data_IF_091381227700
#
_entry.id   IF_091381227700
#
_cell.length_a   1.000
_cell.length_b   1.000
_cell.length_c   1.000
_cell.angle_alpha   90.00
_cell.angle_beta   90.00
_cell.angle_gamma   90.00
#
_symmetry.space_group_name_H-M   'P 1'
#
loop_
_entity.id
_entity.type
_entity.pdbx_description
1 polymer ?
#
# COMPACT_ATOMS: atom_id res chain seq x y z
N UNK A 1 -17.87 28.18 -22.65
CA UNK A 1 -16.62 29.03 -21.76
C UNK A 1 -16.32 27.93 -20.31
N UNK A 2 -15.55 27.12 -20.72
CA UNK A 2 -14.67 26.31 -18.97
C UNK A 2 -13.83 26.90 -18.64
N UNK A 3 -13.48 27.40 -17.48
CA UNK A 3 -12.41 28.23 -16.84
C UNK A 3 -11.65 26.82 -16.80
N UNK A 4 -10.91 26.09 -17.30
CA UNK A 4 -9.40 25.47 -16.18
C UNK A 4 -8.99 26.25 -15.17
N UNK A 5 -8.50 25.39 -13.93
CA UNK A 5 -7.90 25.84 -12.98
C UNK A 5 -6.29 25.21 -13.11
N UNK A 6 -5.32 25.77 -13.30
CA UNK A 6 -4.30 25.61 -13.51
C UNK A 6 -3.66 25.66 -11.86
N UNK A 7 -3.32 24.33 -11.40
CA UNK A 7 -2.81 24.37 -9.79
C UNK A 7 -1.39 24.68 -10.46
N UNK A 8 -0.33 25.16 -10.22
CA UNK A 8 0.90 24.79 -10.43
C UNK A 8 1.67 24.85 -8.70
N UNK A 9 2.11 23.18 -8.68
CA UNK A 9 3.06 23.02 -7.67
C UNK A 9 4.47 23.28 -7.51
N UNK A 10 4.92 24.42 -6.99
CA UNK A 10 6.32 25.21 -7.37
C UNK A 10 7.18 24.08 -6.12
N UNK A 11 7.66 23.12 -6.64
CA UNK A 11 8.70 22.63 -5.13
C UNK A 11 9.67 23.68 -5.12
N UNK A 12 9.71 23.94 -3.43
CA UNK A 12 11.25 24.57 -3.65
C UNK A 12 12.21 23.26 -2.62
N UNK A 13 13.14 23.51 -3.38
CA UNK A 13 14.50 22.68 -2.91
C UNK A 13 15.40 23.43 -1.81
N UNK A 14 15.15 23.12 -1.04
CA UNK A 14 16.58 23.59 0.23
C UNK A 14 17.57 22.92 0.14
N UNK A 15 18.77 23.64 -0.35
CA UNK A 15 20.30 23.06 -0.69
C UNK A 15 20.25 23.68 1.18
N UNK A 16 20.96 22.78 1.75
CA UNK A 16 21.88 23.10 3.23
C UNK A 16 23.23 22.87 2.85
N UNK A 17 23.65 23.95 2.76
CA UNK A 17 25.28 23.60 2.79
C UNK A 17 25.78 23.73 4.06
N UNK A 18 27.20 22.88 4.08
CA UNK A 18 27.80 22.24 5.56
C UNK A 18 28.62 23.47 5.70
N UNK A 19 28.68 24.25 6.78
CA UNK A 19 30.06 24.52 7.25
C UNK A 19 30.84 23.94 8.46
N UNK A 20 31.71 23.17 7.90
CA UNK A 20 32.67 22.55 9.42
C UNK A 20 33.49 24.14 9.86
N UNK A 21 33.69 23.85 11.49
CA UNK A 21 34.67 24.76 12.34
C UNK A 21 34.48 24.31 13.80
N UNK A 22 36.10 23.39 13.83
CA UNK A 22 36.44 23.23 15.24
C UNK A 22 36.98 23.97 16.06
N UNK A 23 36.63 23.52 17.66
CA UNK A 23 37.60 24.54 18.63
C UNK A 23 37.09 24.14 20.04
N UNK A 24 38.42 23.48 20.47
CA UNK A 24 38.31 22.47 21.95
C UNK A 24 38.17 23.53 23.04
N UNK A 25 37.62 22.83 24.56
CA UNK A 25 38.39 22.94 25.67
C UNK A 25 37.50 23.32 26.75
N UNK A 26 37.09 22.43 27.54
CA UNK A 26 37.37 22.30 28.76
C UNK A 26 36.48 23.33 30.35
N UNK A 27 35.99 22.45 31.14
CA UNK A 27 36.34 22.47 32.32
C UNK A 27 35.12 23.24 33.51
N UNK A 28 35.40 22.46 34.25
CA UNK A 28 34.82 22.35 35.73
C UNK A 28 33.37 22.62 36.36
N UNK A 29 33.03 21.93 36.78
CA UNK A 29 32.65 22.31 38.47
C UNK A 29 31.73 23.10 38.76
N UNK A 30 30.53 22.96 39.87
CA UNK A 30 30.08 23.04 41.14
C UNK A 30 28.65 23.44 41.50
N UNK A 31 27.77 22.38 42.19
CA UNK A 31 26.72 22.74 42.92
C UNK A 31 26.90 22.83 44.19
N UNK A 32 26.38 23.73 45.19
CA UNK A 32 25.39 23.08 45.62
C UNK A 32 24.34 23.85 46.49
N UNK A 33 23.21 23.10 47.21
CA UNK A 33 22.62 23.51 48.00
C UNK A 33 21.36 24.42 47.95
N UNK A 34 20.10 23.56 48.26
CA UNK A 34 19.71 23.71 49.35
C UNK A 34 18.68 24.84 50.35
N UNK A 35 17.47 25.21 50.17
CA UNK A 35 17.08 25.79 50.87
C UNK A 35 15.45 25.69 51.41
N UNK A 36 15.05 25.12 52.23
CA UNK A 36 13.52 24.33 52.62
C UNK A 36 12.51 25.99 52.83
N UNK A 37 11.26 25.73 52.68
CA UNK A 37 10.21 26.16 53.71
C UNK A 37 9.06 25.99 53.20
N UNK A 38 8.26 24.70 53.29
CA UNK A 38 6.99 25.12 54.50
C UNK A 38 5.61 25.53 53.85
N UNK A 39 5.11 24.29 53.69
CA UNK A 39 3.24 24.40 53.94
C UNK A 39 2.41 25.71 53.98
N UNK A 40 1.52 25.58 53.03
CA UNK A 40 -0.31 25.87 53.81
C UNK A 40 -0.61 25.10 52.81
N UNK A 41 -1.53 23.95 53.59
CA UNK A 41 -2.97 23.27 53.47
C UNK A 41 -4.36 24.51 53.08
N UNK A 42 -4.54 24.06 51.84
CA UNK A 42 -5.95 24.31 51.67
C UNK A 42 -6.91 23.42 50.74
N UNK A 43 -7.76 22.71 51.34
CA UNK A 43 -8.64 21.57 50.85
C UNK A 43 -9.40 22.44 49.92
N UNK A 44 -9.43 21.93 49.29
CA UNK A 44 -10.75 22.65 47.58
C UNK A 44 -11.43 21.50 46.98
N UNK A 45 -12.38 21.06 47.86
CA UNK A 45 -13.41 19.78 46.82
C UNK A 45 -13.12 19.36 45.55
N UNK A 46 -12.61 18.25 45.29
CA UNK A 46 -12.35 17.23 44.08
C UNK A 46 -14.33 17.64 43.36
N UNK A 47 -14.23 18.34 42.65
CA UNK A 47 -15.82 17.87 41.16
C UNK A 47 -14.63 17.20 40.61
N UNK A 48 -15.18 16.37 40.82
CA UNK A 48 -14.65 15.25 39.42
C UNK A 48 -15.61 15.61 38.12
N UNK A 49 -15.26 16.57 37.15
CA UNK A 49 -16.10 16.07 35.99
C UNK A 49 -15.97 15.45 34.98
N UNK A 50 -17.09 14.40 35.21
CA UNK A 50 -17.22 13.65 34.09
C UNK A 50 -16.85 14.26 32.62
N UNK A 51 -15.88 14.25 32.38
CA UNK A 51 -15.99 14.73 30.89
C UNK A 51 -16.48 13.20 29.56
N UNK A 52 -17.25 13.28 29.83
CA UNK A 52 -18.09 12.15 29.11
C UNK A 52 -17.19 12.31 27.54
N UNK A 53 -16.51 11.98 27.32
CA UNK A 53 -16.17 11.62 25.57
C UNK A 53 -17.26 11.38 24.62
N UNK A 54 -17.80 12.46 23.89
CA UNK A 54 -18.78 12.49 23.11
C UNK A 54 -17.61 11.61 22.26
N UNK A 55 -17.45 10.48 22.02
CA UNK A 55 -16.67 10.04 21.07
C UNK A 55 -18.36 9.70 19.76
N UNK A 56 -18.71 11.22 19.58
CA UNK A 56 -19.52 10.87 17.68
C UNK A 56 -19.00 10.22 16.66
N UNK A 57 -18.99 8.22 17.25
CA UNK A 57 -19.19 7.69 16.06
C UNK A 57 -19.45 8.44 14.90
N UNK A 58 -18.72 8.87 13.91
CA UNK A 58 -18.94 9.63 12.69
C UNK A 58 -19.67 8.04 11.67
N UNK A 59 -20.72 7.60 11.99
CA UNK A 59 -21.20 6.32 11.14
C UNK A 59 -21.21 6.93 9.70
N UNK A 60 -20.25 6.92 8.80
CA UNK A 60 -20.13 6.91 7.22
C UNK A 60 -21.01 5.71 6.79
N UNK A 61 -22.15 6.37 6.55
CA UNK A 61 -23.41 5.98 6.35
C UNK A 61 -22.93 5.70 4.52
N UNK A 62 -22.82 4.81 3.99
CA UNK A 62 -22.99 4.71 2.29
C UNK A 62 -24.18 3.92 1.59
N UNK A 63 -24.97 4.45 1.76
CA UNK A 63 -26.64 4.56 1.32
C UNK A 63 -27.16 3.47 0.21
N UNK A 64 -26.04 3.93 -0.39
CA UNK A 64 -26.82 3.80 -2.48
C UNK A 64 -26.23 1.65 -2.15
N UNK A 65 -27.31 1.47 -2.88
CA UNK A 65 -26.63 -0.21 -3.69
C UNK A 65 -25.39 -0.61 -4.30
N UNK A 66 -24.62 -1.28 -4.02
CA UNK A 66 -23.57 -1.60 -4.73
C UNK A 66 -23.75 -1.82 -5.90
N UNK A 67 -22.80 -1.33 -7.14
CA UNK A 67 -22.69 -1.75 -8.39
C UNK A 67 -22.15 -2.94 -8.58
N UNK A 68 -22.30 -3.83 -9.46
CA UNK A 68 -21.90 -5.52 -9.68
C UNK A 68 -20.68 -4.73 -10.84
N UNK A 69 -19.89 -5.86 -11.08
CA UNK A 69 -18.52 -5.45 -11.20
C UNK A 69 -18.12 -5.60 -12.59
N UNK A 70 -19.25 -5.91 -13.22
CA UNK A 70 -19.65 -5.40 -15.38
C UNK A 70 -20.09 -3.92 -14.83
N UNK A 71 -20.98 -3.08 -14.21
CA UNK A 71 -21.43 -1.59 -14.02
C UNK A 71 -20.16 -0.78 -13.71
N UNK A 72 -19.22 -1.62 -12.46
CA UNK A 72 -18.28 -1.12 -12.15
C UNK A 72 -17.29 -0.81 -12.94
N UNK A 73 -16.84 -1.71 -13.97
CA UNK A 73 -16.01 -1.78 -15.16
C UNK A 73 -16.12 -1.03 -16.40
N UNK A 74 -17.62 -1.45 -16.70
CA UNK A 74 -17.83 -0.24 -17.63
C UNK A 74 -17.97 1.74 -17.52
N UNK A 75 -17.83 1.87 -15.98
CA UNK A 75 -18.19 3.27 -15.52
C UNK A 75 -16.39 4.01 -16.26
N UNK A 76 -16.58 5.24 -16.23
CA UNK A 76 -16.08 5.98 -17.10
C UNK A 76 -14.82 6.39 -15.90
N UNK A 77 -13.57 6.71 -15.85
CA UNK A 77 -12.69 7.34 -15.36
C UNK A 77 -13.13 8.70 -14.97
N UNK A 78 -13.25 9.22 -13.59
CA UNK A 78 -13.79 10.65 -12.93
C UNK A 78 -15.37 10.35 -12.34
N UNK A 79 -15.85 8.99 -12.20
CA UNK A 79 -17.04 8.71 -12.20
C UNK A 79 -17.27 8.04 -10.40
N UNK A 80 -18.36 8.75 -9.75
CA UNK A 80 -18.65 8.02 -8.99
C UNK A 80 -18.82 6.47 -8.96
N UNK A 81 -18.40 5.63 -7.97
CA UNK A 81 -18.67 4.58 -7.75
C UNK A 81 -18.82 4.01 -6.61
N UNK A 82 -19.75 2.66 -6.49
CA UNK A 82 -20.44 2.22 -5.00
C UNK A 82 -20.08 1.00 -5.01
N UNK A 83 -19.06 0.46 -4.64
CA UNK A 83 -18.93 -1.37 -4.77
C UNK A 83 -18.62 -2.02 -3.34
N UNK A 84 -18.79 -3.16 -3.57
CA UNK A 84 -18.56 -4.21 -1.68
C UNK A 84 -17.72 -5.21 -2.06
N UNK A 85 -16.54 -5.42 -1.17
CA UNK A 85 -15.99 -6.28 -1.76
C UNK A 85 -15.04 -6.93 -0.30
N UNK A 86 -14.50 -7.96 -0.34
CA UNK A 86 -13.74 -7.94 0.91
C UNK A 86 -12.75 -8.07 0.85
N UNK A 87 -11.67 -7.83 1.67
CA UNK A 87 -10.52 -7.33 1.80
C UNK A 87 -9.36 -8.71 1.76
N UNK A 88 -8.81 -8.25 0.94
CA UNK A 88 -7.60 -9.50 -0.01
C UNK A 88 -6.32 -9.09 0.78
N UNK A 89 -5.94 -7.69 0.95
CA UNK A 89 -4.11 -7.69 1.77
C UNK A 89 -5.13 -6.16 1.84
N UNK A 90 -4.06 -5.22 2.62
CA UNK A 90 -3.65 -4.25 2.53
C UNK A 90 -2.11 -3.65 2.76
N UNK A 91 -2.09 -2.40 2.59
CA UNK A 91 -0.40 -1.82 2.87
C UNK A 91 -0.68 -0.95 4.23
N UNK A 92 0.85 -1.38 4.70
CA UNK A 92 0.72 -0.56 5.76
C UNK A 92 0.04 0.63 6.10
N UNK A 93 -0.18 1.23 7.64
CA UNK A 93 -0.83 2.36 7.48
C UNK A 93 0.06 3.43 7.79
N UNK A 94 -0.45 4.37 6.40
CA UNK A 94 0.19 5.39 6.58
C UNK A 94 -0.29 6.51 7.72
N UNK A 95 0.21 6.86 8.49
CA UNK A 95 -0.02 7.30 9.81
C UNK A 95 -0.49 8.87 9.29
N UNK A 96 0.77 9.86 8.81
CA UNK A 96 0.83 10.84 8.84
C UNK A 96 -0.44 11.83 7.72
N UNK A 97 -1.48 10.80 7.09
CA UNK A 97 -2.34 11.09 6.19
C UNK A 97 -3.42 10.37 7.05
N UNK A 98 -3.46 9.38 7.57
CA UNK A 98 -4.54 8.47 8.35
C UNK A 98 -5.00 7.60 7.38
N UNK A 99 -4.38 6.92 6.32
CA UNK A 99 -4.76 6.24 5.14
C UNK A 99 -4.25 4.56 5.23
N UNK A 100 -4.90 4.01 4.33
CA UNK A 100 -3.90 2.77 3.91
C UNK A 100 -4.62 2.46 2.61
N UNK A 101 -3.87 1.93 1.60
CA UNK A 101 -4.52 1.42 0.43
C UNK A 101 -4.46 -0.30 0.62
N UNK A 102 -5.98 -0.50 -0.37
CA UNK A 102 -6.45 -1.82 0.27
C UNK A 102 -6.82 -2.36 -1.02
N UNK A 103 -6.68 -4.09 -1.30
CA UNK A 103 -7.24 -4.64 -1.76
C UNK A 103 -8.49 -5.56 -1.84
N UNK A 104 -9.43 -5.49 -2.74
CA UNK A 104 -10.78 -6.08 -2.36
C UNK A 104 -10.98 -6.66 -3.12
N UNK A 105 -11.60 -8.08 -3.25
CA UNK A 105 -12.53 -8.50 -4.24
C UNK A 105 -14.07 -9.42 -3.63
N UNK A 106 -14.83 -9.35 -4.61
CA UNK A 106 -16.35 -9.83 -4.28
C UNK A 106 -16.37 -11.53 -4.70
N UNK A 107 -17.06 -11.92 -4.37
CA UNK A 107 -17.96 -13.38 -4.37
C UNK A 107 -17.94 -13.76 -6.09
N UNK A 108 -18.30 -12.96 -7.18
CA UNK A 108 -18.37 -12.68 -8.57
C UNK A 108 -17.03 -12.49 -9.21
N UNK A 109 -15.93 -12.50 -8.52
CA UNK A 109 -14.68 -12.27 -8.79
C UNK A 109 -14.07 -11.00 -9.92
N UNK A 110 -15.16 -9.94 -9.46
CA UNK A 110 -14.99 -8.65 -9.20
C UNK A 110 -13.31 -8.42 -8.19
N UNK A 111 -12.76 -7.48 -8.97
CA UNK A 111 -11.64 -7.18 -7.73
C UNK A 111 -11.22 -5.03 -8.24
N UNK A 112 -10.82 -4.73 -6.81
CA UNK A 112 -10.27 -3.31 -6.54
C UNK A 112 -9.66 -3.36 -6.28
N UNK A 113 -9.24 -1.64 -6.08
CA UNK A 113 -7.82 -1.42 -5.75
C UNK A 113 -8.14 -0.25 -5.01
N UNK A 114 -8.50 0.29 -3.81
CA UNK A 114 -8.32 1.49 -2.78
C UNK A 114 -7.60 2.84 -2.65
N UNK A 115 -7.17 3.35 -3.29
CA UNK A 115 -5.85 3.99 -3.05
C UNK A 115 -5.99 5.03 -1.96
N UNK A 116 -5.52 4.81 -1.11
CA UNK A 116 -5.51 5.79 0.14
C UNK A 116 -6.67 6.40 1.14
N UNK A 117 -7.39 4.70 0.92
CA UNK A 117 -8.26 4.77 1.85
C UNK A 117 -8.31 5.62 3.53
N UNK A 118 -9.13 6.36 3.21
CA UNK A 118 -9.47 7.13 4.92
C UNK A 118 -9.31 6.40 5.82
N UNK A 119 -8.78 6.25 6.77
CA UNK A 119 -9.14 5.61 8.33
C UNK A 119 -8.36 5.73 9.48
N UNK A 120 -8.95 5.24 10.32
CA UNK A 120 -7.74 5.23 11.98
C UNK A 120 -6.87 4.07 12.04
N UNK A 121 -6.53 4.73 12.94
CA UNK A 121 -5.60 3.39 13.29
C UNK A 121 -6.59 2.04 13.78
N UNK A 122 -7.44 2.20 14.39
CA UNK A 122 -8.12 1.43 14.94
C UNK A 122 -9.05 0.45 14.03
N UNK A 123 -9.56 1.84 12.80
CA UNK A 123 -10.42 0.79 11.65
C UNK A 123 -9.20 0.48 10.69
N UNK A 124 -8.06 0.62 11.02
CA UNK A 124 -6.88 -0.24 9.51
C UNK A 124 -6.69 -1.38 10.22
N UNK A 125 -6.88 -1.66 12.23
CA UNK A 125 -6.89 -3.03 12.63
C UNK A 125 -7.90 -3.41 12.19
N UNK A 126 -8.98 -3.71 12.48
CA UNK A 126 -10.14 -3.95 11.57
C UNK A 126 -10.41 -4.42 10.32
N UNK A 127 -9.98 -3.74 9.50
CA UNK A 127 -9.46 -3.77 8.13
C UNK A 127 -8.47 -5.45 7.72
N UNK A 128 -9.11 -6.44 8.25
CA UNK A 128 -8.40 -7.91 8.46
C UNK A 128 -9.18 -8.07 6.94
N UNK A 129 -8.38 -9.34 6.88
CA UNK A 129 -8.69 -9.85 5.07
C UNK A 129 -9.68 -11.23 5.67
N UNK A 130 -10.45 -10.86 4.44
CA UNK A 130 -11.82 -11.38 4.35
C UNK A 130 -13.00 -10.51 5.20
N UNK A 131 -12.79 -9.92 5.48
CA UNK A 131 -13.68 -8.84 5.97
C UNK A 131 -14.54 -8.13 5.03
N UNK A 132 -15.87 -8.04 4.79
CA UNK A 132 -16.36 -7.45 3.53
C UNK A 132 -16.84 -5.55 4.11
N UNK A 133 -16.32 -4.70 3.51
CA UNK A 133 -16.66 -3.12 3.43
C UNK A 133 -17.61 -2.72 2.32
N UNK A 134 -18.25 -1.84 2.12
CA UNK A 134 -18.99 -0.92 1.20
C UNK A 134 -18.30 0.41 1.18
N UNK A 135 -17.89 0.62 -0.57
CA UNK A 135 -16.92 1.71 -0.75
C UNK A 135 -17.78 2.72 -1.21
N UNK A 136 -17.88 3.64 -1.15
CA UNK A 136 -18.21 4.93 -2.10
C UNK A 136 -17.06 5.67 -2.78
N UNK A 137 -16.64 6.15 -3.91
CA UNK A 137 -15.86 6.85 -3.97
C UNK A 137 -15.80 7.75 -5.80
N UNK A 138 -14.83 7.45 -6.01
CA UNK A 138 -14.24 7.96 -7.87
C UNK A 138 -13.24 7.00 -7.93
N UNK A 139 -13.68 6.48 -9.61
CA UNK A 139 -12.92 5.49 -10.21
C UNK A 139 -11.55 6.66 -10.94
N UNK A 140 -10.64 6.04 -10.71
CA UNK A 140 -9.15 6.59 -11.31
C UNK A 140 -8.25 5.82 -12.04
N UNK A 141 -7.53 6.78 -12.72
CA UNK A 141 -6.68 5.52 -13.15
C UNK A 141 -5.50 6.34 -13.10
N UNK A 142 -4.18 5.43 -12.79
CA UNK A 142 -2.77 6.26 -12.50
C UNK A 142 -1.51 5.22 -12.93
N UNK A 143 -1.04 5.47 -14.10
CA UNK A 143 -0.72 7.03 -14.61
C UNK A 143 -2.18 7.22 -15.54
N UNK A 144 -2.32 8.44 -16.05
CA UNK A 144 -3.55 8.16 -16.95
C UNK A 144 -3.69 7.46 -17.71
N UNK A 145 -2.53 7.04 -18.67
CA UNK A 145 -2.55 6.47 -19.29
C UNK A 145 -2.08 4.85 -19.14
N UNK A 146 -2.70 3.77 -19.29
CA UNK A 146 -2.27 2.43 -19.25
C UNK A 146 -1.49 1.94 -17.71
N UNK A 147 -2.59 2.84 -16.95
CA UNK A 147 -2.42 2.68 -15.67
C UNK A 147 -3.23 1.70 -14.82
N UNK A 148 -2.65 1.46 -13.30
CA UNK A 148 -3.99 0.84 -12.41
C UNK A 148 -5.09 1.55 -12.65
N UNK A 149 -6.19 0.87 -12.39
CA UNK A 149 -7.42 1.66 -12.14
C UNK A 149 -7.92 1.20 -10.74
N UNK A 150 -8.00 2.94 -10.26
CA UNK A 150 -8.05 2.72 -8.85
C UNK A 150 -9.37 3.02 -8.24
N UNK A 151 -9.78 3.24 -7.24
CA UNK A 151 -10.78 4.25 -6.19
C UNK A 151 -10.39 4.80 -5.72
N UNK A 152 -10.71 6.25 -5.55
CA UNK A 152 -10.13 7.56 -4.62
C UNK A 152 -10.92 8.41 -3.74
N UNK A 153 -10.71 8.80 -3.20
CA UNK A 153 -11.78 9.80 -2.33
C UNK A 153 -12.80 8.84 -2.03
N UNK A 154 -12.59 8.19 -1.00
CA UNK A 154 -13.18 6.80 -0.52
C UNK A 154 -13.88 7.10 0.89
N UNK A 155 -15.24 6.86 0.75
CA UNK A 155 -16.34 6.86 2.12
C UNK A 155 -16.46 5.57 2.55
N UNK A 156 -16.57 4.97 3.37
CA UNK A 156 -16.56 2.93 3.31
C UNK A 156 -17.66 2.89 4.79
N UNK A 157 -17.72 1.53 5.00
CA UNK A 157 -18.40 1.44 5.78
C UNK A 157 -17.82 -0.48 6.25
N UNK A 158 -17.99 -1.17 7.27
CA UNK A 158 -18.29 -2.24 7.05
C UNK A 158 -19.50 -2.93 7.20
N UNK A 159 -19.36 -3.77 6.51
CA UNK A 159 -20.05 -4.75 6.09
C UNK A 159 -20.55 -6.52 6.47
N UNK A 160 -21.50 -6.84 6.82
CA UNK A 160 -21.61 -8.52 6.82
C UNK A 160 -20.91 -9.08 6.51
N UNK A 161 -20.42 -10.56 6.48
CA UNK A 161 -19.86 -11.22 6.04
C UNK A 161 -18.76 -11.65 5.85
N UNK A 162 -17.77 -12.88 5.14
CA UNK A 162 -16.32 -13.02 5.30
C UNK A 162 -16.30 -13.93 3.78
N UNK A 163 -15.39 -13.41 2.80
CA UNK A 163 -14.66 -14.28 1.56
C UNK A 163 -13.36 -13.74 1.37
N UNK A 164 -12.61 -15.16 0.70
CA UNK A 164 -11.40 -15.00 0.41
C UNK A 164 -10.94 -15.55 -0.50
N UNK A 165 -10.30 -14.85 -1.40
CA UNK A 165 -10.45 -14.86 -2.93
C UNK A 165 -9.39 -16.11 -2.96
N UNK A 166 -9.91 -17.34 -3.65
CA UNK A 166 -8.64 -18.15 -4.22
C UNK A 166 -8.12 -17.51 -5.63
N UNK A 167 -6.77 -17.65 -5.77
CA UNK A 167 -6.21 -16.99 -6.70
C UNK A 167 -6.00 -17.61 -7.65
N UNK A 168 -6.02 -16.72 -8.95
CA UNK A 168 -6.83 -17.30 -10.64
C UNK A 168 -5.13 -17.27 -10.91
N UNK A 169 -5.06 -18.55 -11.92
CA UNK A 169 -3.68 -19.00 -12.16
C UNK A 169 -3.78 -17.88 -13.58
N UNK A 170 -3.26 -16.84 -13.74
CA UNK A 170 -2.76 -16.13 -15.38
C UNK A 170 -1.69 -16.34 -15.46
N UNK A 171 -0.82 -17.85 -15.75
CA UNK A 171 0.57 -17.73 -16.07
C UNK A 171 0.33 -17.55 -17.56
N UNK A 172 -0.72 -18.58 -18.48
CA UNK A 172 -0.84 -18.32 -19.27
C UNK A 172 -0.80 -17.30 -20.42
N UNK A 173 -1.83 -16.67 -19.64
CA UNK A 173 -2.17 -14.63 -20.05
C UNK A 173 -0.81 -14.00 -20.26
N UNK A 174 0.16 -14.17 -19.69
CA UNK A 174 1.69 -13.17 -19.17
C UNK A 174 1.89 -12.89 -21.08
N UNK A 175 1.72 -11.25 -21.49
CA UNK A 175 1.95 -10.80 -22.65
C UNK A 175 1.09 -11.38 -23.82
N UNK A 176 -0.12 -11.21 -23.14
CA UNK A 176 -1.22 -11.20 -24.16
C UNK A 176 -2.43 -10.09 -23.26
N UNK A 177 -3.30 -9.74 -24.21
CA UNK A 177 -4.35 -8.53 -24.22
C UNK A 177 -5.25 -8.79 -23.23
N UNK A 178 -5.30 -9.88 -22.80
CA UNK A 178 -6.69 -10.37 -21.88
C UNK A 178 -6.10 -10.34 -20.37
N UNK A 179 -4.71 -10.59 -19.70
CA UNK A 179 -4.39 -10.56 -18.39
C UNK A 179 -4.96 -8.62 -18.03
N UNK A 180 -4.98 -7.91 -18.73
CA UNK A 180 -5.21 -6.19 -17.86
C UNK A 180 -6.74 -6.65 -17.37
N UNK A 181 -7.53 -7.48 -18.46
CA UNK A 181 -9.07 -8.21 -17.28
C UNK A 181 -8.98 -8.50 -16.32
N UNK A 182 -7.76 -9.08 -15.92
CA UNK A 182 -7.05 -9.97 -14.49
C UNK A 182 -6.86 -8.60 -13.16
N UNK A 183 -6.74 -7.27 -13.95
CA UNK A 183 -6.06 -6.78 -12.81
C UNK A 183 -7.15 -6.36 -11.51
N UNK A 184 -5.99 -5.90 -10.58
CA UNK A 184 -6.25 -5.78 -9.28
C UNK A 184 -6.96 -7.54 -8.45
N UNK A 185 -6.92 -8.76 -9.30
CA UNK A 185 -6.95 -10.12 -8.69
C UNK A 185 -6.04 -10.69 -7.93
N UNK A 186 -6.21 -11.20 -7.06
CA UNK A 186 -5.21 -12.00 -6.03
C UNK A 186 -5.29 -13.32 -7.58
N UNK A 187 -3.68 -13.27 -7.60
CA UNK A 187 -3.55 -14.68 -9.03
C UNK A 187 -2.13 -15.35 -8.48
N UNK A 188 -2.03 -16.18 -9.16
CA UNK A 188 -1.24 -17.12 -9.11
C UNK A 188 -0.69 -16.93 -10.53
N UNK A 189 1.30 -17.03 -10.78
CA UNK A 189 1.99 -17.48 -11.47
C UNK A 189 2.83 -18.82 -11.46
N UNK A 190 2.69 -19.69 -12.04
CA UNK A 190 2.86 -21.02 -11.77
C UNK A 190 4.48 -21.52 -12.63
N UNK A 191 5.19 -22.00 -11.98
CA UNK A 191 6.72 -22.66 -12.68
C UNK A 191 7.47 -21.33 -13.89
N UNK A 192 7.77 -20.85 -12.88
CA UNK A 192 7.74 -19.15 -13.38
C UNK A 192 9.65 -18.91 -13.54
N UNK A 193 10.21 -19.11 -14.57
CA UNK A 193 12.12 -18.59 -13.64
C UNK A 193 12.27 -17.49 -13.84
N UNK A 194 13.12 -17.97 -12.48
CA UNK A 194 13.77 -16.54 -12.46
C UNK A 194 15.40 -16.08 -13.02
N UNK A 195 14.74 -14.42 -13.98
CA UNK A 195 15.67 -14.08 -14.61
C UNK A 195 16.98 -12.90 -14.29
N UNK A 196 17.83 -12.95 -14.75
CA UNK A 196 18.75 -12.02 -14.14
C UNK A 196 18.10 -10.12 -14.35
N UNK A 197 18.07 -9.66 -13.77
CA UNK A 197 17.68 -8.05 -13.80
C UNK A 197 19.10 -7.60 -13.50
N UNK A 198 19.72 -6.49 -14.16
CA UNK A 198 20.75 -5.27 -14.17
C UNK A 198 20.61 -4.67 -13.16
N UNK A 199 21.88 -4.88 -11.79
CA UNK A 199 21.92 -3.66 -10.68
C UNK A 199 22.45 -2.18 -11.39
N UNK A 200 23.05 -1.23 -10.14
CA UNK A 200 23.15 0.19 -10.43
C UNK A 200 24.43 -0.10 -11.70
N UNK A 201 25.26 -1.09 -11.38
CA UNK A 201 26.68 -1.13 -11.60
C UNK A 201 26.57 -1.78 -13.10
N UNK A 202 25.55 -2.52 -13.43
CA UNK A 202 25.15 -3.04 -14.76
C UNK A 202 25.28 -4.52 -14.56
N UNK A 203 25.67 -5.04 -13.32
CA UNK A 203 25.77 -6.74 -13.15
C UNK A 203 24.60 -7.43 -12.92
N UNK A 204 24.53 -8.82 -13.69
CA UNK A 204 23.73 -10.14 -13.63
C UNK A 204 23.16 -10.12 -11.93
N UNK A 205 21.80 -9.40 -11.04
CA UNK A 205 21.49 -10.19 -9.92
C UNK A 205 20.18 -10.96 -10.25
N UNK A 206 19.71 -11.54 -9.28
CA UNK A 206 18.75 -12.01 -8.84
C UNK A 206 17.60 -10.89 -8.94
N UNK A 207 17.62 -10.11 -7.99
CA UNK A 207 16.65 -8.89 -6.89
C UNK A 207 17.46 -7.51 -7.44
N UNK A 208 16.87 -6.77 -7.63
CA UNK A 208 17.05 -5.27 -7.34
C UNK A 208 16.34 -4.49 -5.95
N UNK A 209 17.12 -3.57 -4.96
CA UNK A 209 16.54 -2.89 -4.29
C UNK A 209 15.96 -1.68 -4.83
N UNK A 210 14.53 -1.25 -5.15
CA UNK A 210 13.75 -0.10 -6.07
C UNK A 210 14.19 -0.63 -7.86
N UNK A 211 13.43 0.24 -8.21
CA UNK A 211 13.35 -0.53 -9.64
C UNK A 211 14.68 -0.19 -10.73
N UNK A 212 15.72 0.83 -9.92
CA UNK A 212 17.27 0.97 -10.84
C UNK A 212 18.17 0.44 -10.09
N UNK A 213 17.85 -0.59 -9.35
CA UNK A 213 18.64 -0.84 -8.27
C UNK A 213 19.63 -0.24 -7.65
N UNK A 214 18.67 0.90 -7.07
CA UNK A 214 19.49 1.92 -6.42
C UNK A 214 19.22 2.07 -4.99
N UNK A 215 17.92 1.61 -4.67
CA UNK A 215 17.77 1.50 -3.56
C UNK A 215 18.41 0.73 -2.33
N UNK A 216 18.24 0.38 -1.19
CA UNK A 216 18.54 -0.16 -0.20
C UNK A 216 17.71 -0.89 0.57
N UNK A 217 17.73 -1.88 1.92
CA UNK A 217 17.32 -2.76 2.24
C UNK A 217 15.90 -1.75 2.97
N UNK A 218 14.65 -2.39 2.90
CA UNK A 218 13.25 -1.68 3.48
C UNK A 218 12.81 -1.28 1.88
N UNK A 219 13.36 -1.35 1.04
CA UNK A 219 12.97 -0.73 -0.21
C UNK A 219 12.16 -1.74 -0.99
N UNK A 220 11.29 -1.49 -1.76
CA UNK A 220 10.60 -2.35 -2.63
C UNK A 220 11.67 -3.12 -3.53
N UNK A 221 11.43 -4.71 -3.36
CA UNK A 221 12.27 -5.64 -4.29
C UNK A 221 11.69 -5.87 -6.00
N UNK A 222 12.37 -5.54 -6.55
CA UNK A 222 12.34 -6.34 -8.45
C UNK A 222 13.05 -6.80 -8.90
N UNK A 223 12.23 -7.79 -9.32
CA UNK A 223 13.37 -9.31 -9.96
C UNK A 223 12.56 -9.39 -11.16
N UNK A 224 13.47 -10.16 -11.93
CA UNK A 224 12.41 -10.53 -13.76
C UNK A 224 12.43 -12.10 -13.29
N UNK A 225 10.87 -12.60 -13.92
CA UNK A 225 11.05 -13.53 -14.21
C UNK A 225 10.75 -13.86 -15.70
N UNK A 226 10.49 -15.26 -16.66
CA UNK A 226 10.17 -15.25 -17.54
C UNK A 226 9.33 -16.76 -17.68
N UNK A 227 8.45 -16.29 -18.66
CA UNK A 227 7.45 -17.61 -19.46
C UNK A 227 7.60 -17.48 -20.93
N UNK A 228 7.39 -18.84 -21.37
CA UNK A 228 7.40 -18.89 -23.12
C UNK A 228 8.69 -18.08 -23.64
N UNK A 229 9.73 -18.09 -22.90
CA UNK A 229 10.65 -17.11 -23.42
C UNK A 229 10.92 -15.28 -23.40
N UNK A 230 9.55 -15.30 -22.75
CA UNK A 230 9.29 -13.52 -22.52
C UNK A 230 9.79 -13.33 -20.72
N UNK A 231 10.41 -12.09 -20.86
CA UNK A 231 10.61 -11.84 -19.40
C UNK A 231 9.96 -10.62 -19.08
N UNK A 232 9.39 -10.73 -17.42
CA UNK A 232 8.38 -9.45 -16.84
C UNK A 232 9.32 -9.48 -15.70
N UNK A 233 9.40 -8.29 -15.48
CA UNK A 233 9.51 -7.22 -13.90
C UNK A 233 8.06 -7.26 -12.64
N UNK A 234 8.73 -8.62 -11.77
CA UNK A 234 7.90 -8.22 -11.15
C UNK A 234 7.98 -7.67 -9.65
N UNK A 235 7.08 -7.49 -8.29
CA UNK A 235 7.92 -6.23 -7.49
C UNK A 235 7.06 -7.10 -6.01
N UNK A 236 7.90 -6.95 -5.42
CA UNK A 236 7.47 -6.94 -3.63
C UNK A 236 6.94 -5.99 -3.16
N UNK A 237 6.17 -5.12 -3.22
CA UNK A 237 5.86 -4.06 -2.93
C UNK A 237 6.53 -3.86 -1.37
N UNK A 238 7.06 -2.69 -0.60
CA UNK A 238 7.06 -2.61 0.49
C UNK A 238 6.34 -1.99 1.74
N UNK A 239 5.38 -0.93 0.97
CA UNK A 239 3.77 -1.35 1.61
C UNK A 239 2.88 -2.36 2.38
N UNK A 240 3.23 -3.11 1.00
CA UNK A 240 2.41 -4.51 1.27
C UNK A 240 3.18 -5.60 2.09
N UNK A 241 4.31 -5.91 1.79
CA UNK A 241 5.22 -6.60 2.26
C UNK A 241 6.63 -6.19 2.61
N UNK A 242 6.95 -5.88 3.45
CA UNK A 242 7.62 -4.91 4.21
C UNK A 242 8.65 -5.92 4.49
N UNK A 243 9.95 -6.19 4.58
CA UNK A 243 11.46 -6.73 5.37
C UNK A 243 10.99 -7.72 6.25
N UNK A 244 10.12 -7.94 7.30
CA UNK A 244 9.82 -8.63 8.13
C UNK A 244 8.96 -9.87 7.63
N UNK A 245 8.15 -9.79 6.05
CA UNK A 245 7.40 -10.80 5.68
C UNK A 245 8.53 -12.30 5.22
N UNK A 246 7.76 -13.14 5.05
CA UNK A 246 8.61 -14.31 4.77
C UNK A 246 8.40 -13.79 2.85
N UNK A 247 7.85 -13.63 1.92
CA UNK A 247 8.38 -13.20 0.97
C UNK A 247 9.34 -12.29 0.60
N UNK A 248 9.47 -11.57 1.35
CA UNK A 248 10.46 -10.47 0.89
C UNK A 248 11.86 -10.90 1.50
N UNK A 249 11.93 -12.16 2.69
CA UNK A 249 12.93 -12.73 2.72
C UNK A 249 13.51 -13.67 1.72
N UNK A 250 12.29 -14.28 1.32
CA UNK A 250 12.50 -15.30 0.04
C UNK A 250 12.88 -14.95 -1.01
N UNK A 251 12.53 -13.55 -1.54
CA UNK A 251 13.24 -13.09 -2.77
C UNK A 251 14.76 -12.50 -2.82
N UNK A 252 14.84 -12.37 -1.55
CA UNK A 252 16.72 -12.09 -1.12
C UNK A 252 17.39 -13.45 -1.36
N UNK A 253 17.02 -14.63 -1.54
CA UNK A 253 17.71 -16.02 -1.53
C UNK A 253 17.29 -16.95 -3.01
N UNK A 254 16.32 -15.76 -4.04
CA UNK A 254 16.47 -16.34 -4.95
C UNK A 254 17.88 -16.41 -5.96
N UNK A 255 17.91 -17.05 -6.85
CA UNK A 255 19.29 -17.27 -7.83
C UNK A 255 18.71 -17.43 -9.27
N UNK A 256 19.14 -16.87 -9.89
CA UNK A 256 18.80 -16.75 -11.69
C UNK A 256 19.00 -18.44 -12.06
N UNK A 257 17.95 -18.80 -13.07
CA UNK A 257 17.66 -19.97 -12.84
C UNK A 257 16.40 -20.59 -12.54
N UNK A 258 16.22 -20.63 -10.82
CA UNK A 258 15.29 -21.13 -10.02
C UNK A 258 13.83 -20.91 -10.65
N UNK A 259 12.99 -22.44 -10.87
CA UNK A 259 11.76 -22.30 -11.07
C UNK A 259 10.70 -22.13 -9.76
N UNK A 260 9.82 -21.53 -9.88
CA UNK A 260 9.23 -20.97 -8.47
C UNK A 260 7.59 -20.69 -8.97
N UNK A 261 6.62 -20.96 -8.14
CA UNK A 261 5.30 -20.83 -8.21
C UNK A 261 5.21 -19.46 -7.38
N UNK A 262 4.15 -18.31 -7.69
CA UNK A 262 4.06 -16.93 -7.02
C UNK A 262 2.94 -16.68 -6.84
N UNK A 263 2.47 -16.06 -5.71
CA UNK A 263 0.73 -15.95 -5.44
C UNK A 263 1.18 -14.32 -5.56
N UNK A 264 0.25 -13.42 -5.99
CA UNK A 264 0.31 -12.32 -5.47
C UNK A 264 -0.72 -11.24 -6.33
N UNK A 265 -1.14 -9.89 -6.34
CA UNK A 265 -2.41 -9.32 -7.19
C UNK A 265 -1.79 -8.50 -8.08
N UNK A 266 -2.41 -8.50 -9.09
CA UNK A 266 -2.08 -7.93 -10.47
C UNK A 266 -2.13 -6.53 -10.50
N UNK A 267 -1.17 -6.02 -10.17
CA UNK A 267 -0.86 -5.05 -10.33
C UNK A 267 -0.26 -3.97 -11.56
N UNK A 268 -0.95 -3.02 -12.08
CA UNK A 268 -0.93 -2.06 -13.36
C UNK A 268 -0.20 -0.89 -13.51
N UNK A 269 1.12 -1.45 -14.21
CA UNK A 269 1.59 0.29 -14.09
C UNK A 269 2.70 0.28 -15.18
N UNK A 270 1.97 0.94 -16.27
CA UNK A 270 2.91 1.29 -18.24
C UNK A 270 2.86 -0.54 -18.21
N UNK A 271 1.70 -1.28 -17.63
CA UNK A 271 2.06 -2.60 -18.19
C UNK A 271 1.97 -3.40 -17.12
N UNK A 272 1.50 -4.78 -17.12
CA UNK A 272 1.84 -5.69 -15.78
C UNK A 272 3.00 -5.24 -14.74
N UNK A 273 2.66 -5.08 -13.75
CA UNK A 273 3.70 -4.93 -12.72
C UNK A 273 3.05 -5.53 -11.43
N UNK A 274 2.83 -7.35 -11.02
CA UNK A 274 2.04 -7.86 -10.32
C UNK A 274 3.16 -7.55 -8.83
N UNK A 275 2.57 -7.37 -7.42
CA UNK A 275 2.94 -7.03 -6.46
C UNK A 275 2.79 -8.69 -5.90
N UNK A 276 4.01 -9.00 -5.78
CA UNK A 276 3.90 -10.51 -5.36
C UNK A 276 3.88 -10.69 -3.59
N UNK A 277 3.46 -11.33 -3.20
CA UNK A 277 2.81 -11.26 -1.79
C UNK A 277 3.25 -12.74 -0.94
N UNK A 278 3.42 -14.00 -1.95
CA UNK A 278 4.07 -15.29 -1.47
C UNK A 278 4.87 -15.84 -2.70
N UNK A 279 5.96 -16.80 -1.81
CA UNK A 279 6.05 -18.02 -2.73
C UNK A 279 5.94 -19.18 -2.78
N UNK A 280 5.20 -20.03 -3.45
CA UNK A 280 4.15 -21.12 -3.04
C UNK A 280 5.07 -21.99 -2.97
N UNK A 281 5.09 -23.21 -2.04
CA UNK A 281 5.79 -24.47 -2.04
C UNK A 281 5.39 -25.32 -2.89
N UNK A 282 6.06 -25.97 -3.82
CA UNK A 282 5.77 -26.90 -5.16
C UNK A 282 5.88 -28.56 -4.69
#
# INVERSE_FOLDING_TARGET
MKKALVILLTGAIMAMSVASGGGSSSNTASAPKEEAAQEEKKEEETVVSEVAEDTAEVEMNVPEDPMTYEEYAAAAVDTEVVIKGAVQAKQAYYAEKSVASVYLQDETGGAYFLYELPCTEKEYELLEVGKFIKVRGYKAMWPEVDGEVEITEAIWQFEDGEYIAEPEDVTALLGTDELVTKMNKKVVFKGVKVEPIKDKDGNDVAFNYGSKGTGTEGDDLYFNVSVNGQTYTFTVESYLCGPDTDIYKAVKDFHVGDVIDLEGFLYWYEGPNPHITAVLAQ
#
